data_IF_309274683626
#
_entry.id   IF_309274683626
#
_cell.length_a   1.000
_cell.length_b   1.000
_cell.length_c   1.000
_cell.angle_alpha   90.00
_cell.angle_beta   90.00
_cell.angle_gamma   90.00
#
_symmetry.space_group_name_H-M   'P 1'
#
loop_
_entity.id
_entity.type
_entity.pdbx_description
1 polymer ?
#
# COMPACT_ATOMS: atom_id res chain seq x y z
N UNK A 1 4.81 -29.20 -59.04
CA UNK A 1 3.65 -28.74 -58.63
C UNK A 1 3.38 -29.42 -57.20
N UNK A 2 4.30 -28.87 -56.10
CA UNK A 2 4.24 -29.51 -54.84
C UNK A 2 4.89 -28.39 -53.86
N UNK A 3 4.36 -26.98 -53.70
CA UNK A 3 5.17 -26.25 -52.56
C UNK A 3 4.24 -25.50 -52.00
N UNK A 4 3.12 -25.58 -52.05
CA UNK A 4 1.80 -24.58 -51.96
C UNK A 4 0.98 -25.00 -50.30
N UNK A 5 1.78 -26.04 -49.86
CA UNK A 5 1.13 -26.95 -48.45
C UNK A 5 1.43 -26.67 -47.35
N UNK A 6 2.75 -26.04 -47.17
CA UNK A 6 3.87 -26.11 -46.18
C UNK A 6 4.07 -24.63 -45.21
N UNK A 7 3.13 -23.79 -45.18
CA UNK A 7 3.07 -22.69 -44.43
C UNK A 7 1.84 -22.41 -43.61
N UNK A 8 0.80 -23.42 -43.40
CA UNK A 8 -0.30 -22.60 -42.87
C UNK A 8 -0.36 -23.78 -41.54
N UNK A 9 0.67 -24.41 -41.18
CA UNK A 9 1.06 -25.05 -39.62
C UNK A 9 1.74 -24.24 -38.70
N UNK A 10 2.42 -23.03 -38.61
CA UNK A 10 3.80 -22.27 -38.05
C UNK A 10 2.93 -21.36 -37.63
N UNK A 11 1.81 -20.99 -38.42
CA UNK A 11 1.44 -19.64 -37.62
C UNK A 11 0.46 -19.78 -36.03
N UNK A 12 0.22 -21.04 -35.58
CA UNK A 12 -0.64 -20.98 -34.20
C UNK A 12 0.49 -21.05 -32.74
N UNK A 13 1.66 -21.08 -32.68
CA UNK A 13 2.22 -21.37 -31.84
C UNK A 13 3.11 -20.12 -31.72
N UNK A 14 2.91 -19.08 -32.13
CA UNK A 14 3.94 -17.68 -31.46
C UNK A 14 2.50 -16.99 -30.84
N UNK A 15 1.59 -16.89 -30.89
CA UNK A 15 0.56 -16.40 -30.31
C UNK A 15 0.05 -16.60 -29.06
N UNK A 16 0.16 -17.62 -28.42
CA UNK A 16 -0.12 -17.91 -27.13
C UNK A 16 1.18 -18.02 -25.85
N UNK A 17 2.23 -16.86 -26.54
CA UNK A 17 4.02 -16.92 -25.11
C UNK A 17 3.58 -15.20 -24.77
N UNK A 18 2.39 -14.50 -24.29
CA UNK A 18 2.49 -13.38 -23.55
C UNK A 18 1.72 -13.68 -22.81
N UNK A 19 2.41 -15.22 -21.61
CA UNK A 19 1.68 -14.90 -20.43
C UNK A 19 2.73 -13.40 -19.72
N UNK A 20 1.41 -12.63 -19.05
CA UNK A 20 1.66 -11.46 -18.25
C UNK A 20 2.86 -12.08 -17.52
N UNK A 21 4.21 -11.14 -17.24
CA UNK A 21 4.84 -11.10 -16.13
C UNK A 21 3.97 -10.09 -15.41
N UNK A 22 3.20 -10.17 -14.34
CA UNK A 22 2.35 -9.98 -13.05
C UNK A 22 3.75 -9.36 -12.40
N UNK A 23 3.94 -8.44 -12.34
CA UNK A 23 5.20 -7.60 -11.42
C UNK A 23 4.58 -7.59 -10.12
N UNK A 24 4.68 -8.45 -8.84
CA UNK A 24 4.06 -7.84 -7.62
C UNK A 24 4.55 -6.07 -7.27
N UNK A 25 3.16 -5.48 -7.21
CA UNK A 25 3.19 -4.47 -7.17
C UNK A 25 3.96 -4.26 -5.77
N UNK A 26 4.99 -3.42 -5.00
CA UNK A 26 4.55 -3.43 -3.62
C UNK A 26 4.07 -2.69 -2.84
N UNK A 27 3.61 -3.30 -1.82
CA UNK A 27 2.76 -2.73 -1.13
C UNK A 27 3.03 -1.11 -0.70
N UNK A 28 2.84 0.08 -1.00
CA UNK A 28 2.96 1.03 -0.85
C UNK A 28 2.86 1.83 0.91
N UNK A 29 2.72 0.42 1.68
CA UNK A 29 2.37 1.04 3.24
C UNK A 29 3.42 0.02 3.60
N UNK A 30 4.09 0.04 4.51
CA UNK A 30 5.08 -1.04 4.90
C UNK A 30 5.26 -0.71 6.38
N UNK A 31 4.50 -1.65 7.42
CA UNK A 31 5.14 -1.11 9.05
C UNK A 31 6.98 -1.20 9.30
N UNK A 32 7.24 -0.76 9.52
CA UNK A 32 8.57 -1.11 10.53
C UNK A 32 8.12 -1.96 12.11
N UNK A 33 9.62 -2.42 12.60
CA UNK A 33 9.23 -2.76 14.03
C UNK A 33 9.27 -1.85 14.94
N UNK A 34 9.98 -0.85 15.02
CA UNK A 34 10.57 0.28 15.79
C UNK A 34 9.78 0.91 16.64
N UNK A 35 7.92 -0.03 17.47
CA UNK A 35 7.12 0.54 18.33
C UNK A 35 7.02 -0.65 19.34
N UNK A 36 6.84 -0.68 20.54
CA UNK A 36 6.47 -1.51 21.41
C UNK A 36 5.72 -2.48 20.73
N UNK A 37 4.27 -1.70 20.52
CA UNK A 37 3.43 -2.86 19.30
C UNK A 37 3.35 -2.11 18.02
N UNK A 38 4.02 -2.69 17.28
CA UNK A 38 4.25 -2.61 15.61
C UNK A 38 2.99 -2.73 15.04
N UNK A 39 2.89 -1.93 14.37
CA UNK A 39 1.88 -1.36 13.55
C UNK A 39 1.24 -2.51 12.34
N UNK A 40 0.40 -3.53 11.65
CA UNK A 40 0.24 -4.37 11.11
C UNK A 40 -0.52 -3.45 9.44
N UNK A 41 -0.66 -4.23 8.52
CA UNK A 41 -1.05 -3.92 7.60
C UNK A 41 -1.61 -4.98 6.59
N UNK A 42 -2.70 -4.76 6.01
CA UNK A 42 -3.98 -6.28 5.45
C UNK A 42 -4.57 -5.81 4.66
N UNK A 43 -4.71 -6.31 3.75
CA UNK A 43 -6.18 -6.50 2.98
C UNK A 43 -5.99 -5.49 1.73
N UNK A 44 -4.68 -4.70 0.96
CA UNK A 44 -4.55 -3.74 0.18
C UNK A 44 -5.74 -4.48 -1.06
N UNK A 45 -5.65 -3.47 -2.22
CA UNK A 45 -6.06 -2.11 -2.09
C UNK A 45 -6.48 -1.32 -1.21
N UNK A 46 -7.37 -1.68 -0.14
CA UNK A 46 -7.95 -1.27 1.41
C UNK A 46 -7.06 -1.43 2.17
N UNK A 47 -6.14 -1.37 2.46
CA UNK A 47 -4.98 -1.22 3.36
C UNK A 47 -5.50 -1.51 4.56
N UNK A 48 -5.89 -1.67 5.53
CA UNK A 48 -6.16 -2.24 6.62
C UNK A 48 -4.76 -2.10 7.73
N UNK A 49 -4.94 -0.77 8.65
CA UNK A 49 -4.04 -0.37 9.10
C UNK A 49 -3.91 -0.76 10.80
N UNK A 50 -3.98 -1.83 11.71
CA UNK A 50 -4.23 -1.80 13.21
C UNK A 50 -2.87 -2.09 13.79
N UNK A 51 -3.26 -2.76 15.09
CA UNK A 51 -1.81 -2.89 15.91
C UNK A 51 -1.81 -1.09 16.25
N UNK A 52 -0.37 -0.70 16.25
CA UNK A 52 0.61 0.24 16.93
C UNK A 52 0.37 0.84 18.34
N UNK A 53 0.93 1.10 18.97
CA UNK A 53 1.05 2.03 20.39
C UNK A 53 0.38 2.59 20.65
N UNK A 54 -0.32 2.02 22.01
CA UNK A 54 -1.85 3.08 22.29
C UNK A 54 -0.76 3.78 23.37
N UNK A 55 -1.05 4.96 23.92
CA UNK A 55 -0.93 6.02 25.21
C UNK A 55 -2.03 7.55 25.21
N UNK A 56 -2.96 6.71 26.26
CA UNK A 56 -4.04 7.29 27.11
C UNK A 56 -4.81 7.06 25.53
N UNK A 57 -5.34 8.42 24.59
CA UNK A 57 -6.15 8.94 23.41
C UNK A 57 -5.40 8.79 22.26
N UNK A 58 -4.15 8.56 22.36
CA UNK A 58 -2.92 8.73 21.52
C UNK A 58 -2.44 7.00 20.93
N UNK A 59 -2.63 6.75 19.34
CA UNK A 59 -2.15 5.86 19.02
C UNK A 59 -0.98 6.03 18.26
N UNK A 60 0.06 5.07 17.80
CA UNK A 60 1.02 5.44 17.37
C UNK A 60 0.73 4.81 16.30
N UNK A 61 1.54 4.70 14.89
CA UNK A 61 2.11 4.09 14.04
C UNK A 61 3.14 4.46 13.34
N UNK A 62 3.95 3.57 12.88
CA UNK A 62 5.45 3.21 12.46
C UNK A 62 5.40 2.48 11.16
N UNK A 63 6.05 3.37 10.55
CA UNK A 63 6.35 2.77 8.79
C UNK A 63 7.49 3.01 8.02
N UNK A 64 7.63 1.59 7.48
CA UNK A 64 9.39 1.78 6.76
C UNK A 64 8.85 2.85 5.44
N UNK A 65 7.82 2.39 5.00
CA UNK A 65 7.14 3.38 3.31
C UNK A 65 5.72 3.33 3.51
N UNK A 66 5.35 4.36 3.23
CA UNK A 66 4.10 4.88 3.28
C UNK A 66 3.45 5.75 2.30
N UNK A 67 2.75 5.15 1.13
CA UNK A 67 2.29 5.82 0.19
C UNK A 67 0.43 5.19 -0.24
N UNK A 68 -0.28 5.21 -0.52
CA UNK A 68 -1.59 5.15 -1.40
C UNK A 68 -2.03 5.73 -2.65
N UNK A 69 -2.14 4.61 -3.50
CA UNK A 69 -1.96 4.71 -4.76
C UNK A 69 -3.72 5.60 -4.92
N UNK A 70 -3.87 5.95 -6.57
CA UNK A 70 -5.15 6.03 -6.72
C UNK A 70 -6.25 5.10 -6.96
N UNK A 71 -7.03 5.16 -6.09
CA UNK A 71 -8.01 3.67 -6.04
C UNK A 71 -7.68 3.03 -4.86
N UNK A 72 -6.61 3.51 -3.96
CA UNK A 72 -6.58 2.87 -2.73
C UNK A 72 -6.66 3.82 -1.45
N UNK A 73 -6.23 2.66 -1.00
CA UNK A 73 -7.11 3.89 0.58
C UNK A 73 -6.60 3.08 1.86
N UNK A 74 -5.73 4.04 2.71
CA UNK A 74 -5.15 3.58 4.01
C UNK A 74 -6.05 3.57 5.15
N UNK A 75 -6.59 1.99 5.72
CA UNK A 75 -7.98 2.57 6.60
C UNK A 75 -7.12 2.29 8.02
N UNK A 76 -7.13 3.20 8.92
CA UNK A 76 -6.90 3.44 10.15
C UNK A 76 -7.87 2.29 10.82
N UNK A 77 -7.71 1.11 11.08
CA UNK A 77 -8.89 0.71 12.23
C UNK A 77 -8.77 0.80 13.60
N UNK A 78 -8.79 2.51 13.88
CA UNK A 78 -8.59 2.58 15.42
C UNK A 78 -9.69 2.45 16.39
N UNK A 79 -9.74 2.39 17.52
CA UNK A 79 -10.75 2.43 18.30
C UNK A 79 -11.40 3.72 19.00
N UNK A 80 -12.80 3.44 19.07
CA UNK A 80 -13.37 4.82 19.29
C UNK A 80 -12.84 5.60 20.65
N UNK A 81 -12.05 5.08 21.52
CA UNK A 81 -11.42 6.12 22.42
C UNK A 81 -10.56 6.89 21.71
N UNK A 82 -9.86 6.23 20.89
CA UNK A 82 -9.31 7.40 19.97
C UNK A 82 -9.06 8.58 19.62
N UNK A 83 -8.51 9.85 20.01
CA UNK A 83 -8.83 11.17 19.53
C UNK A 83 -7.74 11.42 18.79
N UNK A 84 -6.38 10.85 18.64
CA UNK A 84 -5.25 11.23 17.70
C UNK A 84 -4.25 9.99 17.43
N UNK A 85 -4.42 10.11 16.11
CA UNK A 85 -3.29 8.82 15.32
C UNK A 85 -2.46 9.37 14.64
N UNK A 86 -1.27 9.09 15.50
CA UNK A 86 0.07 9.80 14.63
C UNK A 86 0.54 8.63 13.98
N UNK A 87 0.78 9.19 12.32
CA UNK A 87 1.84 7.98 11.88
C UNK A 87 3.08 8.43 11.19
N UNK A 88 4.70 7.84 11.60
CA UNK A 88 5.70 8.11 11.15
C UNK A 88 6.03 7.50 10.00
N UNK A 89 6.93 8.10 8.84
CA UNK A 89 7.74 7.08 8.09
C UNK A 89 9.55 7.53 8.28
N UNK A 90 9.51 6.74 8.56
CA UNK A 90 11.28 5.94 9.37
C UNK A 90 12.46 5.92 7.85
N UNK A 91 11.40 5.13 6.73
CA UNK A 91 12.49 4.99 5.33
C UNK A 91 12.75 6.40 4.59
N UNK A 92 13.58 6.17 3.93
CA UNK A 92 14.03 7.27 3.30
C UNK A 92 13.27 8.06 1.75
N UNK A 93 12.15 7.23 1.68
CA UNK A 93 11.19 7.43 0.51
C UNK A 93 9.91 8.24 0.68
N UNK A 94 9.77 9.38 -0.33
CA UNK A 94 8.60 10.41 -0.48
C UNK A 94 7.68 9.51 0.20
N UNK A 95 6.16 9.96 0.56
CA UNK A 95 5.39 9.66 0.72
C UNK A 95 4.31 10.26 -0.39
N UNK A 96 4.08 9.34 -1.27
CA UNK A 96 2.78 10.05 -2.50
C UNK A 96 1.02 9.30 -2.16
N UNK A 97 0.47 10.28 -1.75
CA UNK A 97 -1.11 10.25 -1.32
C UNK A 97 -2.10 10.82 -2.47
N UNK A 98 -2.26 9.60 -3.59
CA UNK A 98 -3.67 9.66 -4.36
C UNK A 98 -4.49 9.14 -4.17
N UNK A 99 -4.80 8.43 -3.26
CA UNK A 99 -5.63 7.91 -2.40
C UNK A 99 -6.18 8.20 -0.86
N UNK A 100 -7.27 7.52 -0.39
CA UNK A 100 -8.01 7.96 0.73
C UNK A 100 -7.39 7.52 1.88
N UNK A 101 -6.98 8.24 2.52
CA UNK A 101 -7.00 8.30 4.19
C UNK A 101 -7.92 8.20 5.08
N UNK A 102 -8.39 7.16 5.82
CA UNK A 102 -9.52 7.13 6.34
C UNK A 102 -9.32 6.86 8.23
N UNK A 103 -9.93 7.22 9.21
CA UNK A 103 -9.73 6.73 10.14
C UNK A 103 -11.12 6.20 10.69
N UNK A 104 -11.13 5.21 11.61
CA UNK A 104 -12.36 5.36 12.50
C UNK A 104 -12.84 5.98 13.48
N UNK A 105 -13.84 6.40 13.19
CA UNK A 105 -14.75 7.54 13.84
C UNK A 105 -14.24 9.01 13.55
N UNK A 106 -13.63 9.33 14.57
CA UNK A 106 -13.62 10.93 14.25
C UNK A 106 -12.12 11.68 14.56
N UNK A 107 -11.62 10.64 15.24
CA UNK A 107 -10.28 10.58 15.35
C UNK A 107 -9.56 11.50 14.46
N UNK A 108 -8.68 12.44 14.76
CA UNK A 108 -7.57 13.13 14.00
C UNK A 108 -6.43 12.74 13.67
N UNK A 109 -5.68 12.50 12.56
CA UNK A 109 -4.35 12.13 11.67
C UNK A 109 -3.59 12.76 11.52
N UNK A 110 -2.49 12.61 12.33
CA UNK A 110 -1.19 13.21 12.33
C UNK A 110 -0.50 12.51 11.07
N UNK A 111 0.25 12.49 9.93
CA UNK A 111 0.94 11.60 9.26
C UNK A 111 2.57 12.87 9.28
N UNK A 112 3.52 12.14 9.00
CA UNK A 112 4.99 12.40 9.46
C UNK A 112 6.03 12.05 8.74
N UNK A 113 6.58 12.38 7.83
CA UNK A 113 7.49 11.85 6.94
C UNK A 113 8.60 13.11 6.59
N UNK A 114 9.91 12.84 7.64
CA UNK A 114 10.96 14.25 7.17
C UNK A 114 11.39 14.29 5.77
N UNK A 115 11.06 13.80 4.92
CA UNK A 115 11.56 13.13 3.43
C UNK A 115 10.47 14.02 2.59
N UNK A 116 9.25 14.20 2.77
CA UNK A 116 8.30 14.73 2.01
C UNK A 116 6.80 14.31 2.15
N UNK A 117 5.80 14.92 1.79
CA UNK A 117 4.39 14.50 1.65
C UNK A 117 4.10 15.23 0.31
N UNK A 118 3.19 14.03 -0.46
CA UNK A 118 2.70 14.68 -2.18
C UNK A 118 1.35 14.13 -1.95
N UNK A 119 0.57 15.42 -1.85
CA UNK A 119 -1.13 15.03 -2.34
C UNK A 119 -1.44 15.14 -3.69
N UNK A 120 -2.29 13.93 -4.54
CA UNK A 120 -1.95 14.29 -6.12
C UNK A 120 -2.88 13.42 -6.72
#
# INVERSE_FOLDING_TARGET
MNQVTRYLWNASSIALGFLASICPTHAQIVPDNTLPVNSKVTGCPVCRIEGGTVRGVNLFHSFQEFGVPTGGEAFFNNGLQIENIFGRVTGANLSHIDGLLRANGTANLFLINPNGIIFG
#
